data_IF_578629181891
#
_entry.id   IF_578629181891
#
_cell.length_a   1.000
_cell.length_b   1.000
_cell.length_c   1.000
_cell.angle_alpha   90.00
_cell.angle_beta   90.00
_cell.angle_gamma   90.00
#
_symmetry.space_group_name_H-M   'P 1'
#
loop_
_entity.id
_entity.type
_entity.pdbx_description
1 polymer ?
#
# COMPACT_ATOMS: atom_id res chain seq x y z
N UNK A 1 -8.31 25.78 30.43
CA UNK A 1 -7.15 24.87 31.43
C UNK A 1 -7.35 23.08 31.23
N UNK A 2 -8.88 22.54 31.32
CA UNK A 2 -8.87 21.46 31.56
C UNK A 2 -8.98 20.66 29.50
N UNK A 3 -9.67 21.46 28.85
CA UNK A 3 -9.38 21.45 27.94
C UNK A 3 -7.83 21.22 26.74
N UNK A 4 -6.89 21.90 27.24
CA UNK A 4 -5.56 22.07 26.65
C UNK A 4 -5.01 20.48 27.65
N UNK A 5 -5.79 20.34 28.79
CA UNK A 5 -4.78 19.42 29.31
C UNK A 5 -4.92 18.09 28.90
N UNK A 6 -6.64 17.89 28.37
CA UNK A 6 -6.72 16.76 27.54
C UNK A 6 -6.08 16.51 26.12
N UNK A 7 -5.80 17.85 25.62
CA UNK A 7 -5.38 17.89 24.17
C UNK A 7 -3.98 17.14 23.97
N UNK A 8 -2.91 18.14 25.25
CA UNK A 8 -1.47 17.53 25.20
C UNK A 8 -1.32 16.07 25.54
N UNK A 9 -2.50 15.37 26.81
CA UNK A 9 -2.50 13.82 26.80
C UNK A 9 -3.03 13.19 25.61
N UNK A 10 -3.94 13.87 24.88
CA UNK A 10 -4.09 12.83 23.55
C UNK A 10 -3.02 12.95 22.11
N UNK A 11 -2.08 14.22 22.42
CA UNK A 11 -1.35 14.23 21.43
C UNK A 11 -0.04 13.31 21.63
N UNK A 12 0.53 13.60 22.67
CA UNK A 12 1.05 12.80 23.28
C UNK A 12 0.94 11.04 23.48
N UNK A 13 0.30 10.34 24.24
CA UNK A 13 -0.31 8.88 24.28
C UNK A 13 -1.00 8.61 23.24
N UNK A 14 -1.91 9.25 22.44
CA UNK A 14 -2.40 8.23 21.09
C UNK A 14 -1.21 7.51 20.46
N UNK A 15 -0.36 8.17 19.83
CA UNK A 15 0.67 7.39 18.78
C UNK A 15 1.56 6.33 19.90
N UNK A 16 1.50 6.60 21.13
CA UNK A 16 2.40 5.27 21.26
C UNK A 16 1.50 4.51 22.29
N UNK A 17 0.39 4.59 22.27
CA UNK A 17 -0.58 3.34 22.45
C UNK A 17 -1.03 2.73 20.76
N UNK A 18 -1.25 3.48 19.74
CA UNK A 18 -1.39 2.82 18.61
C UNK A 18 -0.48 2.25 18.04
N UNK A 19 1.35 2.64 18.09
CA UNK A 19 2.67 1.53 17.66
C UNK A 19 2.45 0.99 19.15
N UNK A 20 1.99 1.06 20.41
CA UNK A 20 2.10 -0.31 20.73
C UNK A 20 1.36 -1.35 20.36
N UNK A 21 0.35 -1.55 20.35
CA UNK A 21 -1.06 -2.15 19.12
C UNK A 21 -0.22 -2.40 17.93
N UNK A 22 0.10 -1.55 17.20
CA UNK A 22 0.68 -2.52 15.89
C UNK A 22 1.80 -3.00 16.24
N UNK A 23 2.77 -2.99 17.14
CA UNK A 23 4.18 -3.54 17.06
C UNK A 23 3.66 -5.15 17.62
N UNK A 24 2.92 -4.86 18.60
CA UNK A 24 2.41 -6.14 19.30
C UNK A 24 2.10 -7.15 18.76
N UNK A 25 0.63 -6.67 17.41
CA UNK A 25 -0.05 -7.80 16.36
C UNK A 25 0.82 -8.21 15.54
N UNK A 26 2.27 -7.23 15.68
CA UNK A 26 3.45 -7.48 14.44
C UNK A 26 4.04 -8.87 15.12
N UNK A 27 4.40 -8.85 16.12
CA UNK A 27 5.36 -9.57 16.49
C UNK A 27 4.44 -10.76 16.72
N UNK A 28 3.10 -10.79 17.44
CA UNK A 28 2.30 -12.01 17.13
C UNK A 28 1.97 -12.71 16.01
N UNK A 29 2.07 -11.80 14.94
CA UNK A 29 1.22 -12.12 13.68
C UNK A 29 2.99 -13.88 13.31
N UNK A 30 3.46 -13.46 13.53
CA UNK A 30 5.21 -14.20 12.82
C UNK A 30 4.89 -15.55 13.30
N UNK A 31 4.03 -16.10 14.75
CA UNK A 31 4.11 -17.20 14.79
C UNK A 31 2.75 -17.60 14.02
N UNK A 32 1.93 -17.13 14.02
CA UNK A 32 0.50 -17.48 12.60
C UNK A 32 1.11 -18.00 11.85
N UNK A 33 2.21 -17.26 11.21
CA UNK A 33 3.01 -17.32 9.53
C UNK A 33 3.60 -18.61 9.45
N UNK A 34 4.49 -19.25 10.82
CA UNK A 34 5.36 -20.20 10.44
C UNK A 34 4.76 -21.14 9.65
N UNK A 35 3.17 -21.67 10.00
CA UNK A 35 3.20 -22.69 9.61
C UNK A 35 2.05 -22.71 8.47
N UNK A 36 1.94 -21.48 7.68
CA UNK A 36 1.40 -21.11 6.65
C UNK A 36 2.46 -21.55 5.41
N UNK A 37 2.14 -22.72 4.23
CA UNK A 37 2.64 -23.58 3.16
C UNK A 37 2.37 -22.40 2.11
N UNK A 38 2.59 -22.69 0.88
CA UNK A 38 2.40 -22.61 -0.46
C UNK A 38 1.69 -23.53 -0.79
N UNK A 39 0.45 -23.50 -2.18
CA UNK A 39 -0.22 -24.37 -2.84
C UNK A 39 0.63 -25.45 -2.98
N UNK A 40 0.04 -26.72 -2.01
CA UNK A 40 0.86 -28.18 -2.81
C UNK A 40 0.73 -28.62 -4.01
N UNK A 41 1.71 -29.04 -4.68
CA UNK A 41 1.76 -29.08 -6.05
C UNK A 41 1.52 -29.86 -6.11
N UNK A 42 0.34 -31.27 -5.55
CA UNK A 42 -0.34 -31.90 -6.30
C UNK A 42 -1.55 -31.51 -6.42
N UNK A 43 -2.26 -30.31 -6.16
CA UNK A 43 -3.17 -29.81 -6.30
C UNK A 43 -3.49 -29.47 -8.15
N UNK A 44 -4.48 -29.41 -8.65
CA UNK A 44 -4.92 -28.97 -10.02
C UNK A 44 -4.78 -27.29 -9.82
N UNK A 45 -3.78 -26.47 -10.98
CA UNK A 45 -3.84 -25.49 -10.78
C UNK A 45 -4.80 -24.96 -11.13
N UNK A 46 -5.62 -23.99 -10.53
CA UNK A 46 -6.48 -22.83 -10.94
C UNK A 46 -5.75 -21.95 -11.89
N UNK A 47 -6.66 -21.85 -12.93
CA UNK A 47 -6.26 -20.46 -13.40
C UNK A 47 -5.84 -18.93 -13.14
N UNK A 48 -4.80 -18.43 -13.16
CA UNK A 48 -4.27 -16.75 -12.68
C UNK A 48 -4.76 -16.27 -13.94
N UNK A 49 -5.57 -14.97 -14.01
CA UNK A 49 -5.71 -14.04 -14.59
C UNK A 49 -4.55 -12.93 -14.29
N UNK A 50 -3.27 -12.30 -14.62
CA UNK A 50 -2.20 -11.64 -14.15
C UNK A 50 -2.85 -10.07 -15.23
N UNK A 51 -3.03 -9.23 -14.30
CA UNK A 51 -3.64 -7.68 -14.80
C UNK A 51 -2.43 -6.80 -14.93
N UNK A 52 -1.78 -6.25 -15.82
CA UNK A 52 -1.25 -5.14 -16.24
C UNK A 52 -1.72 -3.78 -16.45
N UNK A 53 -2.07 -3.18 -15.97
CA UNK A 53 -2.28 -1.49 -16.76
C UNK A 53 -0.55 -0.52 -16.49
N UNK A 54 -0.49 -0.02 -17.86
CA UNK A 54 0.33 0.76 -18.79
C UNK A 54 0.21 2.02 -18.86
N UNK A 55 1.41 2.99 -18.70
CA UNK A 55 1.08 4.11 -19.44
C UNK A 55 2.67 4.94 -19.13
N UNK A 56 3.28 4.82 -20.15
CA UNK A 56 4.48 5.32 -20.40
C UNK A 56 5.24 5.03 -19.22
N UNK A 57 5.42 3.57 -19.81
CA UNK A 57 6.41 2.84 -18.88
C UNK A 57 7.34 2.36 -19.82
N UNK A 58 8.20 2.58 -20.85
CA UNK A 58 8.90 2.04 -21.73
C UNK A 58 10.13 1.44 -21.39
N UNK A 59 10.60 1.92 -19.89
CA UNK A 59 11.78 1.53 -19.25
C UNK A 59 11.81 0.25 -18.57
N UNK A 60 10.57 0.22 -18.14
CA UNK A 60 10.46 -0.95 -17.13
C UNK A 60 9.40 -2.10 -17.80
N UNK A 61 9.01 -2.11 -18.71
CA UNK A 61 7.30 -3.05 -18.98
C UNK A 61 8.24 -4.19 -20.11
N UNK A 62 9.11 -4.00 -20.50
CA UNK A 62 10.09 -5.23 -20.78
C UNK A 62 10.46 -5.92 -19.53
N UNK A 63 11.26 -5.69 -18.83
CA UNK A 63 11.74 -6.31 -17.31
C UNK A 63 10.87 -7.16 -16.70
N UNK A 64 9.42 -6.56 -16.32
CA UNK A 64 8.21 -6.60 -15.88
C UNK A 64 7.89 -8.22 -16.74
N UNK A 65 7.47 -8.29 -17.79
CA UNK A 65 6.99 -9.17 -18.73
C UNK A 65 8.17 -10.36 -18.45
N UNK A 66 9.21 -10.12 -18.93
CA UNK A 66 10.43 -10.77 -18.70
C UNK A 66 9.76 -11.78 -17.31
N UNK A 67 10.25 -10.98 -16.17
CA UNK A 67 10.13 -11.67 -15.01
C UNK A 67 9.01 -12.67 -14.70
N UNK A 68 8.09 -12.13 -15.10
CA UNK A 68 6.40 -13.20 -15.19
C UNK A 68 7.12 -14.70 -15.51
N UNK A 69 7.80 -15.15 -16.63
CA UNK A 69 8.55 -16.34 -16.80
C UNK A 69 8.79 -16.92 -15.87
N UNK A 70 8.97 -16.13 -14.64
CA UNK A 70 9.92 -16.97 -13.89
C UNK A 70 9.37 -17.65 -12.47
N UNK A 71 8.10 -17.02 -12.46
CA UNK A 71 7.07 -17.64 -11.54
C UNK A 71 7.18 -19.01 -11.62
N UNK A 72 7.02 -19.52 -10.52
CA UNK A 72 6.78 -21.21 -10.52
C UNK A 72 5.06 -21.54 -10.19
N UNK A 73 4.23 -21.01 -11.52
CA UNK A 73 3.13 -21.24 -12.00
C UNK A 73 2.91 -21.33 -13.12
N UNK A 74 2.22 -23.08 -13.27
CA UNK A 74 2.19 -23.14 -14.44
C UNK A 74 0.60 -22.83 -15.51
N UNK A 75 -0.28 -22.40 -15.00
CA UNK A 75 -1.43 -21.93 -15.58
C UNK A 75 -1.89 -20.73 -15.52
N UNK A 76 -1.19 -19.83 -16.31
CA UNK A 76 -1.37 -17.99 -16.58
C UNK A 76 -2.28 -17.74 -17.76
N UNK A 77 -2.85 -16.72 -17.36
CA UNK A 77 -3.04 -15.43 -18.48
C UNK A 77 -2.63 -14.20 -18.59
N UNK A 78 -2.09 -13.99 -19.57
CA UNK A 78 -1.68 -12.21 -18.93
C UNK A 78 -2.51 -11.07 -19.50
N UNK A 79 -3.04 -10.34 -19.33
CA UNK A 79 -3.89 -8.93 -19.94
C UNK A 79 -3.20 -7.81 -19.17
N UNK A 80 -2.44 -7.11 -20.74
CA UNK A 80 -1.61 -5.77 -20.62
C UNK A 80 -2.77 -4.68 -21.05
N UNK A 81 -3.02 -3.75 -20.47
CA UNK A 81 -3.65 -2.82 -20.77
C UNK A 81 -3.40 -1.45 -20.88
N UNK A 82 -2.44 -0.76 -22.10
CA UNK A 82 -1.76 0.30 -22.57
C UNK A 82 -3.08 1.19 -22.57
N UNK A 83 -3.03 2.51 -21.51
CA UNK A 83 -3.98 3.55 -21.49
C UNK A 83 -3.39 4.64 -22.07
N UNK A 84 -3.17 4.48 -23.46
CA UNK A 84 -2.33 5.34 -24.50
C UNK A 84 -1.72 6.03 -24.09
N UNK A 85 -0.20 5.22 -24.11
CA UNK A 85 0.96 5.79 -23.38
C UNK A 85 1.64 6.14 -24.89
N UNK A 86 2.63 7.83 -24.56
CA UNK A 86 2.82 8.45 -25.79
C UNK A 86 4.50 8.27 -26.10
N UNK A 87 5.26 7.44 -25.04
CA UNK A 87 6.38 6.77 -25.40
C UNK A 87 6.40 5.19 -26.22
N UNK A 88 7.71 4.88 -26.41
CA UNK A 88 7.06 3.24 -26.89
C UNK A 88 6.82 2.11 -26.07
N UNK A 89 6.06 2.48 -24.72
CA UNK A 89 5.78 1.30 -24.14
C UNK A 89 4.87 0.33 -25.16
N UNK A 90 3.85 0.84 -25.74
CA UNK A 90 2.98 -0.19 -26.83
C UNK A 90 4.14 -0.93 -28.12
N UNK A 91 4.68 -0.41 -28.24
CA UNK A 91 5.64 -0.79 -29.20
C UNK A 91 6.58 -1.69 -28.82
N UNK A 92 7.08 -1.85 -27.27
CA UNK A 92 8.04 -2.61 -26.68
C UNK A 92 6.81 -3.76 -26.26
N UNK A 93 5.85 -3.61 -25.77
CA UNK A 93 4.63 -4.38 -25.68
C UNK A 93 4.61 -5.91 -27.13
N UNK A 94 4.42 -5.18 -27.66
CA UNK A 94 4.47 -5.68 -29.27
C UNK A 94 5.86 -6.80 -29.53
N UNK A 95 6.81 -6.20 -29.39
CA UNK A 95 8.33 -6.76 -29.53
C UNK A 95 8.52 -8.03 -28.74
N UNK A 96 8.12 -7.51 -27.32
CA UNK A 96 8.12 -9.10 -26.56
C UNK A 96 7.19 -10.18 -26.77
N UNK A 97 5.74 -9.71 -27.51
CA UNK A 97 4.83 -10.50 -27.80
C UNK A 97 5.44 -11.41 -28.99
N UNK A 98 6.36 -11.13 -29.93
CA UNK A 98 6.96 -10.99 -30.81
C UNK A 98 8.01 -12.26 -31.03
N UNK A 99 8.93 -12.05 -29.36
CA UNK A 99 9.91 -12.47 -29.66
C UNK A 99 9.92 -14.01 -28.24
N UNK A 100 8.39 -14.24 -28.42
CA UNK A 100 8.28 -15.02 -27.17
C UNK A 100 7.18 -15.94 -27.70
N UNK A 101 7.35 -17.41 -29.14
CA UNK A 101 6.06 -17.90 -29.47
C UNK A 101 5.19 -18.75 -28.54
N UNK A 102 5.73 -18.98 -27.25
CA UNK A 102 5.26 -19.39 -26.56
C UNK A 102 4.54 -19.35 -25.62
N UNK A 103 4.29 -17.30 -26.13
CA UNK A 103 3.02 -16.62 -25.18
C UNK A 103 1.75 -16.49 -25.64
N UNK A 104 0.89 -17.40 -25.96
CA UNK A 104 -0.45 -17.70 -26.54
C UNK A 104 -1.43 -16.98 -25.61
N UNK A 105 -0.73 -16.48 -24.26
CA UNK A 105 -1.61 -16.19 -23.04
C UNK A 105 -1.34 -14.63 -22.97
N UNK A 106 -0.55 -13.99 -23.71
CA UNK A 106 -0.31 -13.00 -23.86
C UNK A 106 -1.51 -12.09 -24.46
N UNK A 107 -2.34 -11.47 -24.08
CA UNK A 107 -3.18 -10.52 -24.35
C UNK A 107 -2.87 -8.73 -23.83
N UNK A 108 -2.58 -7.39 -25.35
CA UNK A 108 -2.78 -6.84 -25.07
C UNK A 108 -3.75 -6.27 -25.30
N UNK A 109 -4.02 -4.88 -24.83
CA UNK A 109 -5.16 -4.09 -25.15
C UNK A 109 -4.86 -2.47 -24.79
N UNK A 110 -5.60 -2.02 -26.10
CA UNK A 110 -5.23 -1.13 -26.29
C UNK A 110 -6.62 0.13 -25.80
N UNK A 111 -6.19 1.18 -25.07
CA UNK A 111 -6.99 2.19 -24.84
C UNK A 111 -7.00 3.35 -25.84
N UNK A 112 -8.21 4.03 -26.41
CA UNK A 112 -8.24 4.99 -27.63
C UNK A 112 -7.85 6.76 -26.86
N UNK A 113 -8.03 6.89 -25.56
CA UNK A 113 -7.75 7.58 -24.79
C UNK A 113 -6.68 7.36 -23.12
N UNK A 114 -6.26 8.32 -22.39
CA UNK A 114 -5.99 8.01 -21.34
C UNK A 114 -7.33 8.52 -19.98
N UNK A 115 -8.07 6.87 -19.77
CA UNK A 115 -8.66 6.91 -18.71
C UNK A 115 -7.95 6.59 -17.49
N UNK A 116 -6.60 6.63 -17.27
CA UNK A 116 -6.52 6.12 -15.86
C UNK A 116 -6.53 4.56 -15.36
N UNK A 117 -5.78 4.48 -14.17
CA UNK A 117 -5.67 2.81 -13.98
C UNK A 117 -6.61 2.14 -13.66
N UNK A 118 -8.08 2.84 -12.98
CA UNK A 118 -9.13 2.11 -12.43
C UNK A 118 -9.63 1.08 -14.04
N UNK A 119 -9.84 2.62 -14.89
CA UNK A 119 -10.55 2.06 -15.81
C UNK A 119 -9.84 1.12 -16.97
N UNK A 120 -8.08 1.34 -16.89
CA UNK A 120 -7.75 0.31 -17.46
C UNK A 120 -7.77 -1.25 -17.00
N UNK A 121 -8.23 -1.07 -15.58
CA UNK A 121 -7.84 -2.53 -14.70
C UNK A 121 -9.53 -3.02 -14.98
N UNK A 122 -10.70 -2.20 -15.41
CA UNK A 122 -11.60 -2.68 -15.85
C UNK A 122 -12.61 -3.12 -17.23
N UNK A 123 -11.65 -2.32 -18.22
CA UNK A 123 -11.51 -2.93 -19.27
C UNK A 123 -10.78 -4.68 -19.65
N UNK A 124 -9.82 -4.55 -18.96
CA UNK A 124 -9.24 -6.39 -18.29
C UNK A 124 -10.01 -7.04 -18.14
N UNK A 125 -10.99 -6.80 -16.81
CA UNK A 125 -11.79 -7.50 -15.93
C UNK A 125 -13.24 -7.88 -16.50
N UNK A 126 -13.63 -7.39 -17.82
CA UNK A 126 -14.46 -7.74 -18.92
C UNK A 126 -13.58 -8.96 -19.57
N UNK A 127 -12.65 -9.07 -20.14
CA UNK A 127 -12.05 -10.28 -20.62
C UNK A 127 -11.62 -11.59 -19.87
N UNK A 128 -11.77 -10.98 -18.56
CA UNK A 128 -11.14 -11.85 -17.57
C UNK A 128 -12.11 -13.19 -17.23
N UNK A 129 -11.85 -14.54 -18.00
CA UNK A 129 -12.67 -15.47 -17.83
C UNK A 129 -12.08 -16.56 -16.21
N UNK A 130 -10.79 -16.24 -15.93
CA UNK A 130 -10.57 -17.13 -14.92
C UNK A 130 -11.04 -16.81 -13.26
N UNK A 131 -11.13 -17.61 -12.66
CA UNK A 131 -11.72 -17.24 -11.21
C UNK A 131 -11.11 -16.79 -10.55
N UNK A 132 -9.88 -16.03 -10.36
CA UNK A 132 -8.71 -15.17 -9.78
C UNK A 132 -8.20 -14.59 -10.83
N UNK A 133 -7.50 -12.89 -10.39
CA UNK A 133 -7.44 -11.74 -11.09
C UNK A 133 -6.34 -11.36 -10.48
N UNK A 134 -5.06 -11.46 -10.57
CA UNK A 134 -4.09 -10.77 -10.04
C UNK A 134 -3.52 -9.45 -10.50
N UNK A 135 -3.54 -8.20 -9.98
CA UNK A 135 -3.11 -7.12 -10.19
C UNK A 135 -1.52 -6.64 -9.72
N UNK A 136 -0.71 -6.31 -10.89
CA UNK A 136 0.75 -5.62 -10.63
C UNK A 136 1.07 -4.37 -10.93
N UNK A 137 1.76 -3.31 -11.02
CA UNK A 137 1.54 -2.34 -11.62
C UNK A 137 3.05 -2.83 -12.39
N UNK A 138 3.26 -1.87 -13.70
CA UNK A 138 4.32 -2.39 -14.72
C UNK A 138 5.52 -1.92 -15.06
N UNK A 139 5.75 -1.89 -13.54
CA UNK A 139 7.05 -1.81 -12.80
C UNK A 139 7.38 -2.59 -11.46
N UNK A 140 6.56 -3.40 -11.46
CA UNK A 140 6.76 -4.30 -9.97
C UNK A 140 6.91 -6.17 -10.89
N UNK A 141 8.30 -6.15 -10.19
CA UNK A 141 8.56 -7.92 -10.15
C UNK A 141 7.92 -8.74 -8.51
N UNK A 142 7.49 -10.15 -8.74
CA UNK A 142 7.00 -10.95 -8.25
C UNK A 142 8.26 -11.95 -7.78
N UNK A 143 7.86 -12.33 -6.38
CA UNK A 143 8.71 -13.50 -6.15
C UNK A 143 8.45 -14.45 -6.50
N UNK A 144 9.08 -16.02 -7.32
CA UNK A 144 9.04 -17.06 -7.88
C UNK A 144 7.41 -17.72 -7.30
N UNK A 145 7.11 -17.55 -6.06
CA UNK A 145 6.29 -18.35 -5.31
C UNK A 145 5.17 -17.55 -4.90
N UNK A 146 4.90 -16.23 -5.35
CA UNK A 146 4.08 -15.62 -4.74
C UNK A 146 2.76 -15.25 -5.14
N UNK A 147 2.34 -16.25 -6.17
CA UNK A 147 1.05 -16.39 -6.62
C UNK A 147 0.58 -17.84 -5.90
N UNK A 148 1.23 -18.97 -5.61
CA UNK A 148 1.05 -19.90 -4.18
C UNK A 148 0.48 -19.36 -3.41
N UNK A 149 1.33 -18.46 -2.46
CA UNK A 149 1.02 -17.76 -1.59
C UNK A 149 -0.90 -16.88 -1.56
N UNK A 150 -0.39 -16.21 -2.18
CA UNK A 150 -1.55 -15.42 -2.45
C UNK A 150 -2.90 -16.34 -2.83
N UNK A 151 -2.76 -17.33 -3.56
CA UNK A 151 -4.12 -18.56 -3.72
C UNK A 151 -3.95 -19.34 -2.78
N UNK A 152 -2.80 -19.41 -2.14
CA UNK A 152 -3.50 -20.50 -0.68
C UNK A 152 -4.28 -19.61 0.03
N UNK A 153 -3.83 -18.24 0.56
CA UNK A 153 -4.79 -17.72 1.40
C UNK A 153 -5.86 -17.26 0.78
N UNK A 154 -5.93 -16.68 -0.45
CA UNK A 154 -7.74 -16.66 -1.54
C UNK A 154 -8.25 -17.84 -1.20
N UNK A 155 -7.71 -19.11 -1.17
CA UNK A 155 -8.82 -20.26 -1.51
C UNK A 155 -9.05 -20.80 0.18
N UNK A 156 -8.56 -20.32 0.79
CA UNK A 156 -8.45 -21.05 2.44
C UNK A 156 -9.79 -20.58 2.62
N UNK A 157 -10.90 -19.81 2.21
CA UNK A 157 -12.26 -19.61 2.91
C UNK A 157 -13.08 -18.64 1.59
N UNK A 158 -13.70 -19.40 1.89
CA UNK A 158 -15.08 -18.42 0.03
C UNK A 158 -15.52 -17.45 0.70
N UNK A 159 -15.78 -16.89 1.94
CA UNK A 159 -15.16 -15.01 1.71
C UNK A 159 -14.73 -14.32 1.66
N UNK A 160 -13.48 -14.98 1.35
CA UNK A 160 -12.32 -14.02 1.23
C UNK A 160 -12.32 -13.05 -0.40
N UNK A 161 -12.39 -11.84 -0.52
CA UNK A 161 -12.78 -11.41 -1.46
C UNK A 161 -11.39 -10.60 -1.96
N UNK A 162 -10.04 -10.85 -1.78
CA UNK A 162 -8.89 -9.97 -1.63
C UNK A 162 -7.77 -10.44 -0.81
N UNK A 163 -6.27 -10.37 -1.28
CA UNK A 163 -5.21 -10.48 -0.51
C UNK A 163 -4.20 -10.01 -1.08
N UNK A 164 -3.56 -9.02 -0.65
CA UNK A 164 -2.50 -8.75 -0.94
C UNK A 164 -1.09 -9.03 -0.57
N UNK A 165 -0.03 -8.65 -1.25
CA UNK A 165 1.42 -9.24 -0.74
C UNK A 165 1.99 -7.90 0.18
N UNK A 166 3.64 -8.17 0.35
CA UNK A 166 4.62 -7.13 0.92
C UNK A 166 5.37 -6.57 -0.51
N UNK A 167 5.10 -5.52 0.14
CA UNK A 167 6.09 -4.68 -1.29
C UNK A 167 7.35 -4.29 -0.67
N UNK A 168 8.46 -4.72 -1.43
CA UNK A 168 9.71 -4.93 -1.16
C UNK A 168 10.34 -3.55 -2.26
N UNK A 169 11.26 -2.66 -1.67
CA UNK A 169 11.86 -1.58 -2.36
C UNK A 169 13.14 -2.19 -2.94
N UNK A 170 13.43 -2.27 -4.85
CA UNK A 170 14.68 -2.68 -5.12
C UNK A 170 15.11 -1.11 -5.63
N UNK A 171 14.94 0.21 -5.90
CA UNK A 171 15.76 0.85 -5.90
C UNK A 171 16.41 1.96 -4.92
N UNK A 172 17.10 2.05 -4.35
CA UNK A 172 18.04 2.75 -3.25
C UNK A 172 19.24 3.11 -3.34
N UNK A 173 18.97 4.23 -4.31
CA UNK A 173 20.53 5.16 -4.91
C UNK A 173 20.65 6.14 -4.10
N UNK A 174 19.25 6.55 -3.43
CA UNK A 174 19.29 8.20 -2.87
C UNK A 174 19.22 7.82 -1.35
N UNK A 175 18.88 8.70 -0.36
CA UNK A 175 18.29 9.13 0.75
C UNK A 175 17.53 8.67 1.00
N UNK A 176 16.99 9.47 0.38
CA UNK A 176 15.47 9.40 0.10
C UNK A 176 14.43 7.80 -0.17
N UNK A 177 15.04 6.93 -1.42
CA UNK A 177 14.52 5.74 -1.78
C UNK A 177 15.22 4.29 -0.52
N UNK A 178 16.39 5.39 0.47
CA UNK A 178 16.59 4.15 1.57
C UNK A 178 15.77 4.37 2.55
N UNK A 179 15.18 5.67 2.89
CA UNK A 179 14.48 6.44 3.79
C UNK A 179 12.79 5.37 3.52
N UNK A 180 12.53 5.54 2.46
CA UNK A 180 11.12 4.56 2.41
C UNK A 180 11.72 3.10 1.93
N UNK A 181 12.84 2.29 1.87
CA UNK A 181 12.79 1.42 2.16
C UNK A 181 12.77 0.61 4.10
N UNK A 182 12.85 1.62 4.95
CA UNK A 182 12.89 1.38 6.03
C UNK A 182 11.28 1.77 6.67
N UNK A 183 10.30 2.82 5.64
CA UNK A 183 9.33 2.74 6.16
C UNK A 183 8.16 1.95 5.56
N UNK A 184 8.66 0.97 4.39
CA UNK A 184 7.75 -0.04 3.93
C UNK A 184 7.93 -1.45 4.86
N UNK A 185 9.33 -1.41 5.16
CA UNK A 185 9.79 -2.90 6.13
C UNK A 185 9.46 -3.20 7.62
N UNK A 186 9.13 -1.21 8.20
CA UNK A 186 8.86 -1.43 9.55
C UNK A 186 7.44 -0.83 9.68
N UNK A 187 7.09 -0.03 9.42
CA UNK A 187 5.95 0.92 9.61
C UNK A 187 4.58 -0.15 8.72
N UNK A 188 4.69 0.13 7.36
CA UNK A 188 3.62 -0.71 6.67
C UNK A 188 3.67 -2.03 6.85
N UNK A 189 4.51 -2.65 6.92
CA UNK A 189 4.37 -4.07 6.89
C UNK A 189 3.78 -4.79 8.39
N UNK A 190 4.02 -3.73 9.60
CA UNK A 190 4.03 -4.17 10.72
C UNK A 190 2.69 -3.78 10.95
N UNK A 191 1.79 -2.34 10.62
CA UNK A 191 0.60 -2.07 10.58
C UNK A 191 -0.42 -3.36 9.96
N UNK A 192 0.20 -3.83 8.56
CA UNK A 192 -0.83 -4.31 8.10
C UNK A 192 -0.62 -5.81 8.76
N UNK A 193 0.21 -6.05 8.91
CA UNK A 193 0.50 -7.88 9.69
C UNK A 193 -0.40 -7.49 11.11
N UNK A 194 -0.30 -6.34 11.70
CA UNK A 194 -1.21 -5.86 13.45
C UNK A 194 -2.51 -6.21 12.71
N UNK A 195 -3.34 -5.36 11.93
CA UNK A 195 -4.72 -5.16 10.93
C UNK A 195 -5.24 -6.82 11.02
N UNK A 196 -4.42 -7.70 9.70
CA UNK A 196 -5.07 -8.72 9.19
C UNK A 196 -4.50 -9.99 10.60
N UNK A 197 -3.50 -9.78 11.48
CA UNK A 197 -4.17 -10.56 12.86
C UNK A 197 -5.19 -10.67 13.89
N UNK A 198 -5.15 -9.29 14.46
CA UNK A 198 -6.35 -8.17 15.16
C UNK A 198 -7.57 -8.16 14.18
N UNK A 199 -7.84 -7.52 13.73
CA UNK A 199 -9.13 -7.36 13.10
C UNK A 199 -9.41 -8.48 12.02
N UNK A 200 -8.58 -9.25 11.53
CA UNK A 200 -8.93 -9.85 10.44
C UNK A 200 -9.01 -9.43 8.76
N UNK A 201 -8.89 -7.99 8.90
CA UNK A 201 -9.42 -7.39 7.98
C UNK A 201 -7.91 -5.75 7.73
N UNK A 202 -8.00 -5.38 6.86
CA UNK A 202 -6.76 -4.38 6.61
C UNK A 202 -7.64 -2.76 6.19
N UNK A 203 -6.74 -2.19 6.19
CA UNK A 203 -7.01 -0.85 6.00
C UNK A 203 -7.01 -0.75 4.07
N UNK A 204 -6.21 -0.75 3.46
CA UNK A 204 -5.69 -1.13 2.58
C UNK A 204 -5.08 -2.10 1.92
N UNK A 205 -5.13 -2.84 0.26
CA UNK A 205 -4.31 -3.65 -0.24
C UNK A 205 -3.45 -2.74 -1.13
N UNK A 206 -2.37 -3.09 -1.31
CA UNK A 206 -0.87 -2.83 -2.18
C UNK A 206 -1.36 -2.52 -3.36
N UNK A 207 -1.85 -1.93 -4.66
CA UNK A 207 -1.95 -2.00 -5.11
C UNK A 207 -0.45 -2.73 -6.43
N UNK A 208 -0.03 -2.71 -6.05
CA UNK A 208 1.58 -3.18 -6.55
C UNK A 208 1.51 -5.04 -6.44
N UNK A 209 0.66 -5.18 -5.61
CA UNK A 209 0.46 -6.75 -5.60
C UNK A 209 -0.99 -7.49 -4.73
N UNK A 210 -1.93 -7.72 -5.87
CA UNK A 210 -3.09 -7.97 -5.32
C UNK A 210 -4.17 -9.22 -5.59
N UNK A 211 -4.22 -9.88 -5.37
CA UNK A 211 -5.09 -11.08 -5.73
C UNK A 211 -6.97 -10.93 -5.37
N UNK A 212 -7.67 -11.63 -6.31
CA UNK A 212 -8.35 -10.46 -6.37
C UNK A 212 -9.30 -12.10 -6.89
N UNK A 213 -10.80 -12.11 -5.86
CA UNK A 213 -11.47 -13.53 -6.43
C UNK A 213 -12.54 -12.40 -7.66
N UNK A 214 -12.27 -12.88 -9.05
CA UNK A 214 -13.54 -12.25 -10.03
C UNK A 214 -15.01 -12.08 -9.32
N UNK A 215 -15.33 -12.97 -8.84
CA UNK A 215 -16.80 -12.95 -8.11
C UNK A 215 -16.90 -11.71 -7.56
N UNK A 216 -16.38 -11.44 -6.16
CA UNK A 216 -16.19 -10.54 -5.54
C UNK A 216 -16.03 -9.03 -6.36
N UNK A 217 -14.66 -8.70 -6.82
CA UNK A 217 -14.85 -7.75 -7.95
C UNK A 217 -15.91 -7.38 -8.58
N UNK A 218 -16.56 -8.09 -9.18
CA UNK A 218 -17.65 -8.03 -10.28
C UNK A 218 -19.27 -7.75 -9.49
N UNK A 219 -19.37 -8.38 -7.96
CA UNK A 219 -20.08 -8.16 -7.10
C UNK A 219 -20.52 -6.42 -6.66
N UNK A 220 -18.98 -6.20 -6.65
CA UNK A 220 -19.06 -4.60 -5.85
C UNK A 220 -19.03 -3.86 -7.41
N UNK A 221 -19.07 -4.02 -8.86
CA UNK A 221 -18.82 -3.28 -9.52
C UNK A 221 -17.63 -2.78 -10.37
N UNK A 222 -16.42 -3.73 -10.54
CA UNK A 222 -14.99 -3.44 -10.57
C UNK A 222 -14.22 -2.17 -9.39
N UNK A 223 -13.40 -1.32 -10.19
CA UNK A 223 -12.76 -0.44 -9.75
C UNK A 223 -13.30 1.07 -10.03
N UNK A 224 -13.49 1.52 -9.22
CA UNK A 224 -14.04 3.09 -9.37
C UNK A 224 -13.75 3.83 -9.75
N UNK A 225 -13.69 4.90 -10.74
CA UNK A 225 -12.83 5.17 -12.08
C UNK A 225 -13.05 6.60 -11.49
N UNK A 226 -13.61 7.56 -10.30
CA UNK A 226 -14.22 8.44 -10.01
C UNK A 226 -13.20 8.53 -8.53
N UNK A 227 -12.32 8.02 -8.26
CA UNK A 227 -11.49 7.95 -6.78
C UNK A 227 -9.88 8.17 -7.74
N UNK A 228 -9.07 8.79 -6.37
CA UNK A 228 -7.68 9.22 -6.13
C UNK A 228 -6.95 7.86 -6.45
N UNK A 229 -7.48 7.05 -5.52
CA UNK A 229 -6.52 5.83 -5.31
C UNK A 229 -8.07 3.98 -5.49
N UNK A 230 -8.11 3.24 -6.40
CA UNK A 230 -8.40 2.41 -6.35
C UNK A 230 -8.84 1.41 -5.81
N UNK A 231 -7.54 1.33 -5.18
CA UNK A 231 -6.82 0.41 -4.41
C UNK A 231 -7.37 0.63 -2.82
N UNK A 232 -7.49 1.91 -2.65
CA UNK A 232 -7.93 1.97 -1.28
C UNK A 232 -9.80 1.49 -1.40
N UNK A 233 -9.92 2.50 -2.24
CA UNK A 233 -11.72 2.35 -2.23
C UNK A 233 -12.44 0.96 -2.73
N UNK A 234 -11.63 0.38 -3.44
CA UNK A 234 -12.26 -1.03 -3.33
C UNK A 234 -11.69 -2.06 -2.39
N UNK A 235 -10.58 -2.18 -1.56
CA UNK A 235 -10.64 -2.64 -0.25
C UNK A 235 -12.42 -2.41 0.69
N UNK A 236 -12.57 -1.03 0.77
CA UNK A 236 -13.59 -0.64 1.70
C UNK A 236 -15.07 -1.18 0.68
N UNK A 237 -14.80 -1.15 -0.40
CA UNK A 237 -16.26 -1.78 -1.10
C UNK A 237 -16.35 -2.76 -0.95
N UNK A 238 -15.11 -3.99 -0.94
CA UNK A 238 -15.42 -5.51 -0.47
C UNK A 238 -15.89 -5.77 1.01
N UNK A 239 -15.05 -4.66 2.01
CA UNK A 239 -15.80 -4.74 3.28
C UNK A 239 -16.99 -4.31 3.54
N UNK A 240 -17.90 -3.62 2.75
CA UNK A 240 -19.20 -3.25 3.02
C UNK A 240 -19.44 -4.40 2.27
N UNK A 241 -19.57 -5.21 1.63
CA UNK A 241 -20.09 -6.41 0.77
C UNK A 241 -19.64 -7.64 1.83
N UNK A 242 -19.24 -7.22 2.59
CA UNK A 242 -19.12 -8.39 3.41
C UNK A 242 -17.83 -9.24 3.20
N UNK A 243 -17.01 -9.05 1.98
CA UNK A 243 -16.15 -10.03 1.46
C UNK A 243 -14.74 -9.60 2.69
N UNK A 244 -14.13 -10.43 3.46
CA UNK A 244 -12.83 -10.36 3.66
C UNK A 244 -11.45 -9.87 2.96
N UNK A 245 -10.45 -9.01 3.54
CA UNK A 245 -9.53 -8.56 2.34
C UNK A 245 -8.11 -8.82 3.37
N UNK A 246 -7.16 -9.98 3.09
CA UNK A 246 -6.21 -10.43 4.07
C UNK A 246 -4.87 -9.68 3.15
N UNK A 247 -4.16 -9.88 4.51
CA UNK A 247 -2.51 -9.52 3.65
C UNK A 247 -1.28 -10.80 4.03
N UNK A 248 -0.59 -11.02 3.12
CA UNK A 248 -0.02 -12.29 2.59
C UNK A 248 1.40 -12.41 2.61
N UNK A 249 2.24 -11.95 3.99
CA UNK A 249 3.83 -11.23 4.29
C UNK A 249 4.88 -12.22 3.16
N UNK A 250 4.73 -13.27 2.70
CA UNK A 250 5.39 -13.85 2.07
C UNK A 250 4.88 -14.04 0.91
N UNK A 251 4.19 -13.59 0.14
CA UNK A 251 3.75 -12.91 -1.20
C UNK A 251 4.81 -11.76 -1.35
N UNK A 252 5.77 -11.64 -2.41
CA UNK A 252 6.64 -10.63 -2.27
C UNK A 252 6.07 -9.62 -3.91
N UNK A 253 6.47 -8.07 -3.51
CA UNK A 253 6.59 -7.87 -4.93
C UNK A 253 7.27 -6.56 -4.69
N UNK A 254 7.97 -6.47 -5.35
CA UNK A 254 10.10 -5.96 -5.95
C UNK A 254 9.40 -4.52 -6.38
N UNK A 255 9.32 -3.38 -5.90
CA UNK A 255 8.91 -1.89 -6.46
C UNK A 255 9.97 -0.94 -6.64
N UNK A 256 9.35 -0.50 -7.62
CA UNK A 256 10.52 1.07 -7.71
C UNK A 256 9.67 2.04 -6.86
N UNK A 257 10.49 3.14 -6.43
CA UNK A 257 10.03 4.32 -5.60
C UNK A 257 10.42 5.38 -6.28
N UNK A 258 9.76 6.87 -5.93
CA UNK A 258 10.75 8.08 -6.04
C UNK A 258 11.80 8.25 -5.49
N UNK A 259 13.07 8.52 -5.81
CA UNK A 259 14.23 8.73 -5.00
C UNK A 259 14.22 10.57 -5.52
N UNK A 260 13.33 11.08 -6.13
CA UNK A 260 13.18 12.89 -5.27
C UNK A 260 12.41 13.23 -5.03
N UNK A 261 12.61 14.50 -4.09
CA UNK A 261 11.44 14.80 -3.16
C UNK A 261 10.02 15.26 -3.97
N UNK A 262 9.92 15.88 -4.81
CA UNK A 262 9.00 16.35 -5.59
C UNK A 262 7.97 15.42 -6.25
N UNK A 263 8.49 14.40 -6.56
CA UNK A 263 7.87 12.74 -6.87
C UNK A 263 7.34 12.37 -5.95
N UNK A 264 7.99 12.14 -4.82
CA UNK A 264 7.41 11.69 -3.32
C UNK A 264 6.92 12.44 -2.82
N UNK A 265 6.51 13.63 -2.74
CA UNK A 265 5.62 14.65 -2.47
C UNK A 265 4.02 14.64 -3.18
N UNK A 266 4.36 14.58 -4.46
CA UNK A 266 3.55 14.00 -5.25
C UNK A 266 2.56 12.77 -5.03
N UNK A 267 3.38 11.93 -4.61
CA UNK A 267 2.73 10.06 -4.37
C UNK A 267 1.71 10.32 -2.82
N UNK A 268 2.34 10.98 -1.83
CA UNK A 268 2.43 10.87 -0.58
C UNK A 268 1.30 11.67 -0.82
N UNK A 269 0.90 12.98 -1.32
CA UNK A 269 -0.52 13.46 -1.52
C UNK A 269 -1.47 12.90 -2.47
N UNK A 270 -1.20 11.88 -2.98
CA UNK A 270 -2.25 11.06 -4.27
C UNK A 270 -2.95 10.10 -3.24
N UNK A 271 -1.99 9.61 -2.26
CA UNK A 271 -2.57 8.28 -1.67
C UNK A 271 -3.00 8.89 0.04
N UNK A 272 -2.67 9.94 0.55
CA UNK A 272 -3.36 10.69 1.26
C UNK A 272 -4.86 11.33 1.08
N UNK A 273 -5.07 11.89 -0.28
CA UNK A 273 -6.09 12.51 -1.02
C UNK A 273 -7.16 11.32 -0.71
N UNK A 274 -6.37 10.05 -1.42
CA UNK A 274 -7.45 9.03 -1.70
C UNK A 274 -7.96 8.46 -0.48
N UNK A 275 -6.76 8.15 0.56
CA UNK A 275 -7.47 7.77 2.23
C UNK A 275 -8.46 8.74 3.03
N UNK A 276 -8.33 10.34 2.70
CA UNK A 276 -9.44 11.08 2.91
C UNK A 276 -10.66 10.73 2.06
N UNK A 277 -10.88 10.69 0.62
CA UNK A 277 -11.99 10.31 0.25
C UNK A 277 -12.66 9.04 0.77
N UNK A 278 -11.86 8.11 0.63
CA UNK A 278 -12.42 6.97 1.27
C UNK A 278 -12.76 7.03 2.89
N UNK A 279 -12.43 7.94 3.78
CA UNK A 279 -13.06 8.00 4.72
C UNK A 279 -14.10 8.95 5.27
N UNK A 280 -13.92 9.95 4.55
CA UNK A 280 -15.61 10.67 4.27
C UNK A 280 -17.00 9.85 3.41
N UNK A 281 -16.47 9.04 2.28
CA UNK A 281 -17.55 7.71 1.59
C UNK A 281 -17.71 6.77 2.85
N UNK A 282 -16.96 6.64 3.84
CA UNK A 282 -17.00 5.30 4.62
C UNK A 282 -17.97 6.00 6.30
N UNK A 283 -17.79 7.45 5.74
CA UNK A 283 -18.27 8.12 7.41
C UNK A 283 -19.34 7.55 8.09
N UNK A 284 -20.19 7.23 7.58
CA UNK A 284 -21.35 6.83 8.14
C UNK A 284 -21.94 4.97 8.73
N UNK A 285 -20.76 4.65 8.32
CA UNK A 285 -20.17 3.32 8.57
C UNK A 285 -19.99 2.87 9.94
N UNK A 286 -19.71 4.16 10.96
CA UNK A 286 -18.99 4.13 11.79
C UNK A 286 -20.20 3.67 12.63
N UNK A 287 -21.36 4.68 12.45
CA UNK A 287 -22.73 4.26 13.39
C UNK A 287 -23.03 2.85 12.92
N UNK A 288 -23.25 2.02 11.97
CA UNK A 288 -23.58 1.45 11.52
C UNK A 288 -23.31 -0.30 12.97
N UNK A 289 -24.66 -0.74 13.62
CA UNK A 289 -23.99 -1.94 14.54
C UNK A 289 -23.63 -3.00 13.28
N UNK A 290 -22.74 -3.97 14.58
CA UNK A 290 -22.12 -5.21 13.78
C UNK A 290 -21.06 -5.65 13.27
N UNK A 291 -20.56 -4.06 13.08
CA UNK A 291 -19.10 -4.35 12.18
C UNK A 291 -17.86 -4.15 12.96
N UNK A 292 -17.72 -4.54 14.56
CA UNK A 292 -16.47 -3.94 15.20
C UNK A 292 -15.63 -3.36 14.15
N UNK A 293 -14.98 -4.53 13.33
CA UNK A 293 -13.61 -4.28 12.98
C UNK A 293 -13.33 -3.51 11.86
N UNK A 294 -14.80 -3.01 10.58
CA UNK A 294 -14.30 -2.11 10.31
C UNK A 294 -14.54 -0.83 10.73
N UNK A 295 -15.02 -0.70 11.74
CA UNK A 295 -15.51 0.66 12.46
C UNK A 295 -14.69 1.13 13.15
N UNK A 296 -13.63 0.04 14.09
CA UNK A 296 -12.51 0.51 14.54
C UNK A 296 -11.10 0.83 13.60
N UNK A 297 -11.02 0.59 12.69
CA UNK A 297 -10.63 1.18 11.04
C UNK A 297 -10.75 2.15 11.21
N UNK A 298 -12.01 2.57 10.87
CA UNK A 298 -12.48 4.13 10.79
C UNK A 298 -12.61 5.02 11.82
N UNK A 299 -12.71 4.59 13.12
CA UNK A 299 -12.40 5.04 14.07
C UNK A 299 -11.10 5.85 14.24
N UNK A 300 -9.85 5.07 13.87
CA UNK A 300 -8.82 4.71 13.73
C UNK A 300 -7.94 6.20 12.83
N UNK A 301 -8.50 5.84 11.21
CA UNK A 301 -8.25 7.55 10.08
C UNK A 301 -8.74 8.39 11.39
N UNK A 302 -10.53 8.42 11.86
CA UNK A 302 -10.58 9.48 12.70
C UNK A 302 -9.64 10.24 13.45
N UNK A 303 -9.28 9.59 14.33
CA UNK A 303 -8.39 9.96 15.02
C UNK A 303 -7.06 10.47 14.97
N UNK A 304 -6.11 9.88 13.88
CA UNK A 304 -5.24 9.93 13.08
C UNK A 304 -5.46 11.39 12.27
N UNK A 305 -5.96 11.54 11.97
CA UNK A 305 -6.83 12.76 11.49
C UNK A 305 -6.33 14.17 12.74
N UNK A 306 -7.55 13.77 13.22
CA UNK A 306 -7.62 14.52 14.30
C UNK A 306 -6.45 14.98 15.07
N UNK A 307 -5.82 14.07 15.29
CA UNK A 307 -4.30 13.78 15.82
C UNK A 307 -3.37 14.77 15.27
N UNK A 308 -3.33 15.03 13.94
CA UNK A 308 -2.68 15.24 13.07
C UNK A 308 -2.58 16.70 13.14
N UNK A 309 -3.85 17.75 13.14
CA UNK A 309 -3.96 18.71 13.52
C UNK A 309 -3.44 19.27 14.69
N UNK A 310 -4.15 18.36 15.88
CA UNK A 310 -3.46 19.14 17.25
C UNK A 310 -2.23 18.92 17.20
N UNK A 311 -1.40 18.22 16.87
CA UNK A 311 0.10 17.90 16.84
C UNK A 311 0.59 19.29 16.23
N UNK A 312 -0.04 19.64 15.09
CA UNK A 312 0.47 21.21 14.17
C UNK A 312 0.23 22.28 15.10
N UNK A 313 -0.81 22.06 15.65
CA UNK A 313 -1.31 23.39 16.49
C UNK A 313 -0.35 23.42 17.96
N UNK A 314 -0.05 22.66 18.57
CA UNK A 314 0.55 22.63 20.01
C UNK A 314 1.83 22.83 19.45
N UNK A 315 2.46 22.06 18.25
CA UNK A 315 4.08 22.40 17.92
C UNK A 315 4.06 23.47 17.13
N UNK A 316 3.07 24.51 16.82
CA UNK A 316 3.34 25.29 16.55
C UNK A 316 2.80 26.90 17.73
N UNK A 317 2.23 26.44 18.54
CA UNK A 317 2.36 27.03 19.87
C UNK A 317 3.27 27.04 20.65
N UNK A 318 3.99 26.11 21.08
CA UNK A 318 5.19 25.60 21.55
C UNK A 318 6.62 26.06 20.91
N UNK A 319 6.29 26.12 19.64
CA UNK A 319 7.50 27.21 18.69
C UNK A 319 7.08 28.45 19.11
N UNK A 320 6.33 29.11 19.27
CA UNK A 320 5.81 30.58 19.68
C UNK A 320 6.29 31.13 20.82
N UNK A 321 6.25 30.10 21.80
CA UNK A 321 6.92 29.80 23.60
C UNK A 321 8.20 29.93 23.51
N UNK A 322 8.74 29.22 22.47
CA UNK A 322 10.14 29.19 22.82
C UNK A 322 11.07 30.52 22.14
N UNK A 323 10.24 31.16 21.33
CA UNK A 323 10.41 32.63 20.55
C UNK A 323 10.73 33.45 22.08
N UNK A 324 9.64 33.70 22.35
CA UNK A 324 9.00 34.68 23.47
C UNK A 324 9.67 34.43 24.71
N UNK A 325 9.58 33.51 25.20
CA UNK A 325 10.06 33.22 25.99
C UNK A 325 11.65 32.42 26.91
N UNK A 326 12.14 32.23 25.64
CA UNK A 326 13.87 31.28 26.04
C UNK A 326 13.72 29.98 26.55
N UNK A 327 12.36 29.69 27.01
CA UNK A 327 12.31 28.24 27.45
C UNK A 327 12.66 26.89 26.48
N UNK A 328 13.22 26.26 27.10
CA UNK A 328 12.96 24.57 26.17
C UNK A 328 12.76 24.03 26.85
N UNK A 329 11.47 23.11 27.26
CA UNK A 329 10.87 22.21 28.10
C UNK A 329 10.21 21.18 27.25
N UNK A 330 11.09 20.31 27.06
CA UNK A 330 10.77 18.93 26.57
C UNK A 330 10.54 18.02 27.50
N UNK A 331 9.72 17.21 27.45
CA UNK A 331 9.86 16.32 28.45
C UNK A 331 10.37 15.05 27.70
N UNK A 332 11.56 14.64 28.36
CA UNK A 332 12.73 14.05 27.68
C UNK A 332 12.03 12.44 28.11
N UNK A 333 11.45 12.09 28.75
CA UNK A 333 11.09 10.83 29.43
C UNK A 333 9.70 10.24 27.96
N UNK A 334 8.79 11.28 27.52
CA UNK A 334 8.29 11.02 26.53
C UNK A 334 8.61 10.67 24.99
N UNK A 335 9.90 11.51 24.92
CA UNK A 335 11.07 11.39 23.63
C UNK A 335 11.29 10.04 23.79
N UNK A 336 12.08 9.81 24.86
CA UNK A 336 12.43 8.22 25.45
C UNK A 336 11.59 6.64 25.18
N UNK A 337 10.56 7.30 25.19
CA UNK A 337 9.47 6.17 25.53
C UNK A 337 9.14 6.13 23.73
N UNK A 338 9.00 7.32 23.09
CA UNK A 338 8.49 7.32 21.61
C UNK A 338 9.90 6.94 20.59
N UNK A 339 11.03 7.09 20.90
CA UNK A 339 12.24 6.51 20.26
C UNK A 339 12.15 5.06 20.52
N UNK A 340 12.28 4.14 21.78
CA UNK A 340 12.06 3.44 22.28
C UNK A 340 11.46 2.53 21.68
N UNK A 341 9.80 2.81 21.08
CA UNK A 341 8.79 1.91 20.69
C UNK A 341 9.09 2.38 19.18
N UNK A 342 10.11 2.79 18.37
CA UNK A 342 10.15 3.32 17.23
C UNK A 342 11.53 2.47 16.59
N UNK A 343 12.58 2.46 17.77
CA UNK A 343 13.09 1.03 17.75
C UNK A 343 12.56 -0.11 17.21
N UNK A 344 11.97 -0.79 17.94
CA UNK A 344 11.60 -1.61 18.68
C UNK A 344 10.82 -1.95 17.33
N UNK A 345 9.75 -1.47 16.76
CA UNK A 345 9.24 -1.25 15.23
C UNK A 345 10.27 -1.40 14.64
N UNK A 346 11.06 -1.06 14.55
CA UNK A 346 12.40 -1.01 13.28
C UNK A 346 12.94 -2.21 13.33
N UNK A 347 13.42 -2.44 14.61
CA UNK A 347 14.01 -3.96 14.87
C UNK A 347 13.15 -5.65 14.72
N UNK A 348 11.39 -5.23 14.92
CA UNK A 348 11.17 -6.47 14.39
C UNK A 348 10.41 -6.32 12.81
N UNK A 349 10.63 -5.07 11.98
CA UNK A 349 10.60 -5.44 10.86
C UNK A 349 11.79 -5.64 10.41
N UNK A 350 12.66 -5.85 10.53
CA UNK A 350 13.98 -5.95 10.12
C UNK A 350 14.48 -7.54 10.28
N UNK A 351 13.36 -8.10 11.51
CA UNK A 351 13.50 -9.27 11.53
C UNK A 351 12.26 -10.20 11.08
N UNK A 352 11.72 -9.71 10.32
CA UNK A 352 10.27 -9.71 9.65
C UNK A 352 10.89 -10.10 8.01
N UNK A 353 11.83 -9.26 7.85
CA UNK A 353 12.02 -8.86 6.99
C UNK A 353 13.55 -10.36 6.12
N UNK A 354 13.65 -10.89 7.01
CA UNK A 354 14.39 -12.14 6.49
C UNK A 354 15.67 -11.49 5.55
N UNK A 355 16.26 -10.39 5.51
CA UNK A 355 17.04 -10.09 4.53
C UNK A 355 16.54 -10.26 3.26
N UNK A 356 14.95 -9.80 3.04
CA UNK A 356 14.85 -9.36 1.85
C UNK A 356 15.13 -8.30 0.86
N UNK A 357 14.72 -7.64 1.80
CA UNK A 357 15.45 -6.20 1.74
C UNK A 357 16.39 -5.27 1.22
N UNK A 358 17.59 -6.73 1.35
CA UNK A 358 19.21 -6.81 1.54
C UNK A 358 20.15 -5.18 1.67
N UNK A 359 19.39 -4.99 3.49
CA UNK A 359 19.95 -3.97 3.69
C UNK A 359 21.49 -3.49 3.97
N UNK A 360 22.06 -2.88 3.93
CA UNK A 360 23.76 -2.79 4.56
C UNK A 360 23.39 -2.15 5.77
N UNK A 361 24.55 -2.35 6.41
CA UNK A 361 24.77 -1.61 7.56
C UNK A 361 24.12 0.24 7.49
N UNK A 362 25.20 0.51 7.16
CA UNK A 362 25.16 1.82 6.88
C UNK A 362 23.46 2.57 6.50
N UNK A 363 22.77 1.49 5.95
CA UNK A 363 21.32 1.52 5.62
C UNK A 363 20.21 1.83 6.73
N UNK A 364 20.98 0.57 7.56
CA UNK A 364 20.41 0.79 9.04
C UNK A 364 19.90 1.82 9.78
N UNK A 365 21.93 2.15 9.91
CA UNK A 365 21.99 3.82 10.61
C UNK A 365 21.57 5.19 10.54
N UNK A 366 20.68 4.98 8.89
CA UNK A 366 19.80 6.06 8.71
C UNK A 366 18.61 6.66 9.73
N UNK A 367 18.05 5.35 10.24
CA UNK A 367 16.70 4.95 11.02
C UNK A 367 16.58 6.26 11.59
N UNK A 368 17.65 7.03 12.63
CA UNK A 368 17.07 7.70 13.38
C UNK A 368 16.59 9.44 12.47
N UNK A 369 17.31 9.15 11.29
CA UNK A 369 16.77 10.25 10.38
C UNK A 369 15.58 10.38 9.56
N UNK A 370 14.87 8.87 9.61
CA UNK A 370 13.49 8.21 9.21
C UNK A 370 12.57 9.01 10.49
N UNK A 371 12.86 8.55 11.64
CA UNK A 371 12.00 9.41 12.70
C UNK A 371 12.26 10.74 13.07
N UNK A 372 13.47 11.74 12.55
CA UNK A 372 13.29 12.81 12.35
C UNK A 372 12.49 13.90 11.77
N UNK A 373 12.91 13.25 10.50
CA UNK A 373 12.74 14.06 9.27
C UNK A 373 12.18 13.58 8.29
N UNK A 374 11.63 12.26 7.76
CA UNK A 374 10.71 11.56 7.02
C UNK A 374 9.42 11.64 7.27
N UNK A 375 9.45 11.43 9.06
CA UNK A 375 7.83 11.47 9.24
C UNK A 375 7.37 12.64 9.14
N UNK A 376 7.90 13.93 9.02
CA UNK A 376 7.46 15.55 8.66
C UNK A 376 6.63 15.35 7.21
N UNK A 377 7.12 14.60 6.33
CA UNK A 377 6.61 14.95 4.82
C UNK A 377 5.50 13.95 4.87
N UNK A 378 5.07 12.94 5.54
CA UNK A 378 4.04 12.75 5.45
C UNK A 378 3.02 13.38 6.55
N UNK A 379 3.56 13.70 7.71
CA UNK A 379 2.18 14.48 7.96
C UNK A 379 1.91 15.55 7.30
N UNK A 380 2.60 16.36 6.81
CA UNK A 380 2.51 17.71 5.43
C UNK A 380 1.46 16.89 4.69
N UNK A 381 2.08 15.79 3.95
CA UNK A 381 1.53 15.23 2.85
C UNK A 381 -0.17 15.05 3.42
N UNK A 382 -0.14 14.37 4.27
CA UNK A 382 -2.13 14.27 4.82
C UNK A 382 -2.79 15.18 4.99
N UNK A 383 -2.24 16.52 6.13
CA UNK A 383 -2.94 17.80 6.20
C UNK A 383 -3.42 18.75 5.00
N UNK A 384 -2.49 18.65 3.95
CA UNK A 384 -2.31 18.83 2.98
C UNK A 384 -3.50 18.29 1.68
N UNK A 385 -3.99 16.88 1.98
CA UNK A 385 -4.52 16.52 1.30
C UNK A 385 -6.47 16.62 1.80
N UNK A 386 -5.94 16.90 3.42
CA UNK A 386 -7.70 16.97 3.58
C UNK A 386 -8.24 19.00 3.52
N UNK A 387 -7.38 19.27 3.52
CA UNK A 387 -7.59 21.04 2.37
C UNK A 387 -7.77 20.78 0.81
N UNK A 388 -7.16 20.07 0.80
CA UNK A 388 -7.45 20.11 -1.58
C UNK A 388 -9.03 18.74 -1.29
N UNK A 389 -9.50 17.87 -0.62
CA UNK A 389 -10.71 17.62 -0.51
C UNK A 389 -11.25 18.19 -0.36
N UNK A 390 -11.43 18.88 0.76
CA UNK A 390 -12.64 19.68 1.93
C UNK A 390 -12.83 21.25 0.23
N UNK A 391 -12.13 21.76 -0.45
CA UNK A 391 -12.17 22.64 -1.37
C UNK A 391 -12.44 22.06 -2.63
N UNK A 392 -12.55 21.03 -2.91
CA UNK A 392 -13.19 19.90 -3.91
C UNK A 392 -12.37 20.63 -4.89
N UNK A 393 -10.87 20.13 -5.05
CA UNK A 393 -9.65 21.14 -5.89
C UNK A 393 -9.01 19.12 -6.32
N UNK A 394 -9.51 18.31 -6.03
CA UNK A 394 -9.37 17.06 -6.55
C UNK A 394 -9.33 16.15 -7.89
N UNK A 395 -8.50 16.88 -8.57
CA UNK A 395 -7.95 15.99 -9.98
C UNK A 395 -8.41 14.26 -10.08
N UNK A 396 -10.14 14.61 -10.14
CA UNK A 396 -9.99 13.01 -10.51
C UNK A 396 -9.53 12.63 -11.68
N UNK A 397 -9.21 11.10 -11.58
CA UNK A 397 -9.47 10.02 -12.58
C UNK A 397 -8.41 9.96 -13.43
N UNK A 398 -7.29 11.15 -13.50
CA UNK A 398 -5.85 11.10 -14.72
C UNK A 398 -4.97 11.02 -13.69
N UNK A 399 -4.11 9.38 -14.91
CA UNK A 399 -2.96 9.18 -14.41
C UNK A 399 -1.67 9.72 -14.69
N UNK A 400 -0.92 9.61 -14.06
CA UNK A 400 0.45 10.52 -14.77
C UNK A 400 1.47 9.54 -13.96
N UNK A 401 2.60 9.29 -14.87
CA UNK A 401 3.09 7.76 -13.99
C UNK A 401 4.55 9.27 -13.36
N UNK A 402 4.76 8.45 -11.66
CA UNK A 402 5.79 9.00 -11.25
C UNK A 402 7.08 8.85 -12.07
N UNK A 403 8.01 9.66 -11.81
CA UNK A 403 9.54 10.15 -12.03
C UNK A 403 9.73 8.87 -10.75
N UNK A 404 10.55 7.45 -11.36
CA UNK A 404 10.90 7.13 -10.57
C UNK A 404 12.45 7.02 -9.81
N UNK A 405 13.39 8.25 -10.79
CA UNK A 405 14.84 8.02 -11.08
C UNK A 405 15.65 6.63 -11.39
N UNK A 406 15.02 6.03 -12.64
CA UNK A 406 15.66 4.99 -13.33
C UNK A 406 15.82 5.60 -14.79
#
# INVERSE_FOLDING_TARGET
>A
MIISTMVDVYVVYYPIILSFIWASGAFLSRWKERDKKAIDETKEFEKISIVISAYNEEETIEEVLLSLRNLNYPSLEIFIVDDKSSDSTLEKLYEVKKSFDDWETLTILEQKENKGKATALNVALQQVNSKYMLVIDADSYLSKDALSYLLAELTSSSDIGAVTGRPIVRNRTTLLGKLQTLEYLSVIDAIKRAQSLFLGAIMTVSGVIVMYRVEALKEIGGFNTEVMTEDIDVTWRLHRNQWKVKYVPKALSYILVPENLKSLLKQRRRWAVGGVEVLISNLSWVFKRGEFKHRFLLIEMICSHIWSWFFLIESYQYFLQMLLNQEFKVSGQIIVIFVLISFFVFFLGLNNDKGESRLSLTDKLIFPAYLVAYWFLNLISALSAELVVLTNRTNKGKWESPDRGV
#
